data_IF_540161399081
#
_entry.id   IF_540161399081
#
_cell.length_a   1.000
_cell.length_b   1.000
_cell.length_c   1.000
_cell.angle_alpha   90.00
_cell.angle_beta   90.00
_cell.angle_gamma   90.00
#
_symmetry.space_group_name_H-M   'P 1'
#
loop_
_entity.id
_entity.type
_entity.pdbx_description
1 polymer ?
#
# COMPACT_ATOMS: atom_id res chain seq x y z
N UNK A 1 10.49 13.40 8.79
CA UNK A 1 9.72 13.70 10.34
C UNK A 1 8.91 12.24 11.03
N UNK A 2 8.18 12.56 11.91
CA UNK A 2 7.78 10.96 12.67
C UNK A 2 6.01 11.97 12.34
N UNK A 3 5.42 10.76 12.01
CA UNK A 3 4.28 10.61 12.23
C UNK A 3 2.68 9.98 12.28
N UNK A 4 2.39 9.79 13.03
CA UNK A 4 1.11 8.92 14.26
C UNK A 4 -0.08 8.58 13.53
N UNK A 5 -0.13 7.78 13.43
CA UNK A 5 -1.31 7.02 12.03
C UNK A 5 -2.78 6.53 13.23
N UNK A 6 -3.73 6.96 13.33
CA UNK A 6 -4.91 6.24 14.34
C UNK A 6 -5.13 4.93 13.55
N UNK A 7 -5.25 4.16 14.16
CA UNK A 7 -6.51 2.60 13.63
C UNK A 7 -7.47 2.84 12.99
N UNK A 8 -7.11 2.43 11.07
CA UNK A 8 -8.24 2.34 10.33
C UNK A 8 -8.16 3.88 9.19
N UNK A 9 -6.90 4.34 9.57
CA UNK A 9 -6.53 5.82 8.71
C UNK A 9 -5.29 4.97 8.03
N UNK A 10 -5.36 5.73 6.84
CA UNK A 10 -4.34 5.69 5.70
C UNK A 10 -3.57 6.83 5.76
N UNK A 11 -2.11 7.11 5.47
CA UNK A 11 -1.62 7.90 4.92
C UNK A 11 -1.18 7.38 3.43
N UNK A 12 -1.76 8.39 2.46
CA UNK A 12 -0.78 8.95 1.31
C UNK A 12 0.40 8.95 1.36
N UNK A 13 1.47 8.76 1.02
CA UNK A 13 2.50 9.38 0.59
C UNK A 13 3.52 9.21 -1.00
N UNK A 14 3.56 10.81 -1.43
CA UNK A 14 3.75 10.66 -2.82
C UNK A 14 5.68 11.09 -2.91
N UNK A 15 6.24 10.20 -3.43
CA UNK A 15 7.70 10.13 -3.72
C UNK A 15 8.05 11.38 -4.56
N UNK A 16 9.29 11.29 -4.98
CA UNK A 16 10.14 10.74 -3.49
C UNK A 16 10.59 10.57 -2.04
N UNK A 17 10.36 9.49 -2.24
CA UNK A 17 10.41 9.32 -0.05
C UNK A 17 10.84 8.23 0.36
N UNK A 18 10.71 8.14 1.76
CA UNK A 18 10.67 6.48 1.93
C UNK A 18 10.12 7.01 3.65
N UNK A 19 9.34 5.59 3.82
CA UNK A 19 9.17 5.60 5.18
C UNK A 19 9.41 4.22 5.97
N UNK A 20 9.34 4.66 6.94
CA UNK A 20 9.98 3.31 7.77
C UNK A 20 9.20 2.96 9.39
N UNK A 21 8.39 1.76 9.85
CA UNK A 21 7.32 1.30 10.49
C UNK A 21 8.43 1.78 11.95
N UNK A 22 8.37 2.58 12.82
CA UNK A 22 8.75 3.03 14.26
C UNK A 22 7.92 2.32 15.30
N UNK A 23 6.59 1.55 15.08
CA UNK A 23 5.87 0.85 16.07
C UNK A 23 4.66 1.10 15.95
N UNK A 24 3.73 -0.52 16.01
CA UNK A 24 2.01 -0.54 15.51
C UNK A 24 2.72 -1.39 14.28
N UNK A 25 1.82 -1.65 13.57
CA UNK A 25 1.16 -2.40 12.44
C UNK A 25 0.36 -1.47 11.56
N UNK A 26 1.24 -1.40 10.18
CA UNK A 26 1.11 -0.67 8.82
C UNK A 26 1.03 -1.75 7.81
N UNK A 27 0.21 -1.70 6.76
CA UNK A 27 0.02 -2.22 5.83
C UNK A 27 0.03 -1.38 4.69
N UNK A 28 1.10 -1.93 3.65
CA UNK A 28 1.31 -0.94 2.04
C UNK A 28 1.28 -1.83 0.87
N UNK A 29 0.12 -1.69 0.05
CA UNK A 29 -0.91 -2.85 -1.08
C UNK A 29 -0.49 -3.97 -0.49
N UNK A 30 -1.13 -4.79 0.24
CA UNK A 30 -1.39 -5.52 0.42
C UNK A 30 0.07 -6.20 1.53
N UNK A 31 0.84 -5.54 1.59
CA UNK A 31 2.00 -5.97 2.62
C UNK A 31 2.32 -5.64 4.07
N UNK A 32 1.97 -6.41 4.97
CA UNK A 32 2.08 -5.70 6.47
C UNK A 32 3.85 -5.60 6.45
N UNK A 33 4.42 -4.41 6.69
CA UNK A 33 5.30 -3.43 6.90
C UNK A 33 6.07 -4.01 8.59
N UNK A 34 7.29 -4.70 8.78
CA UNK A 34 7.86 -5.30 9.29
C UNK A 34 8.27 -3.72 10.22
N UNK A 35 8.62 -4.01 11.61
CA UNK A 35 9.52 -3.34 13.01
C UNK A 35 10.37 -2.77 12.20
N UNK A 36 11.22 -1.34 11.94
CA UNK A 36 12.12 -0.75 11.21
C UNK A 36 12.09 -0.97 10.07
N UNK A 37 11.60 -1.68 8.77
CA UNK A 37 11.58 -2.00 7.73
C UNK A 37 11.19 -0.72 6.88
N UNK A 38 12.19 -0.49 5.97
CA UNK A 38 12.35 0.79 5.30
C UNK A 38 11.31 0.73 3.50
N UNK A 39 10.27 1.34 3.53
CA UNK A 39 9.53 1.47 2.24
C UNK A 39 9.83 2.49 1.87
N UNK A 40 10.79 2.36 0.44
CA UNK A 40 11.35 3.55 -0.60
C UNK A 40 10.00 3.84 -1.70
N UNK A 41 9.31 4.98 -1.95
CA UNK A 41 8.44 5.60 -2.77
C UNK A 41 9.19 6.25 -3.91
N UNK A 42 9.02 6.11 -4.87
CA UNK A 42 10.04 5.87 -6.07
C UNK A 42 9.55 7.96 -6.93
N UNK A 43 10.12 8.33 -7.38
CA UNK A 43 9.05 9.45 -8.18
C UNK A 43 8.76 9.21 -8.72
N UNK A 44 6.93 10.44 -8.95
CA UNK A 44 5.94 9.84 -9.48
C UNK A 44 4.89 8.67 -8.70
N UNK A 45 5.07 8.78 -7.98
CA UNK A 45 4.38 7.12 -7.45
C UNK A 45 3.91 7.54 -5.94
N UNK A 46 2.62 6.86 -5.79
CA UNK A 46 2.21 7.25 -4.28
C UNK A 46 1.48 5.65 -3.87
N UNK A 47 2.05 5.25 -2.94
CA UNK A 47 1.44 4.50 -1.75
C UNK A 47 0.65 4.63 -0.36
N UNK A 48 -0.35 3.95 -0.62
CA UNK A 48 -1.28 3.89 0.68
C UNK A 48 -0.68 2.90 1.80
N UNK A 49 -0.41 3.97 3.16
CA UNK A 49 0.00 3.26 4.37
C UNK A 49 -1.25 3.08 5.42
N UNK A 50 -1.93 1.71 5.36
CA UNK A 50 -3.04 2.24 6.12
C UNK A 50 -2.81 1.36 7.74
N UNK A 51 -3.38 1.64 8.63
CA UNK A 51 -2.98 1.41 9.94
C UNK A 51 -4.33 0.51 10.55
N UNK A 52 -3.46 -0.79 10.85
CA UNK A 52 -4.40 -1.38 11.42
C UNK A 52 -4.46 -1.80 13.00
N UNK A 53 -3.43 -0.65 13.27
CA UNK A 53 -2.91 -0.77 15.04
C UNK A 53 -2.77 1.21 14.78
N UNK A 54 -2.99 1.93 16.27
CA UNK A 54 -2.34 3.30 16.26
C UNK A 54 -1.23 3.07 16.29
N UNK A 55 -0.04 3.37 15.31
CA UNK A 55 1.30 3.75 14.68
C UNK A 55 1.84 4.52 14.66
N UNK A 56 3.23 4.50 14.67
CA UNK A 56 4.30 5.43 14.59
C UNK A 56 5.33 5.50 12.85
N UNK A 57 5.43 6.43 12.41
CA UNK A 57 6.21 6.17 11.37
C UNK A 57 7.27 7.13 10.85
N UNK A 58 8.10 7.12 10.01
CA UNK A 58 9.01 7.96 10.28
C UNK A 58 8.84 8.01 8.72
N UNK A 59 8.86 8.97 8.43
CA UNK A 59 8.75 9.36 6.85
C UNK A 59 9.96 10.78 6.44
N UNK A 60 10.86 10.58 5.63
CA UNK A 60 11.65 11.26 4.80
C UNK A 60 11.04 11.58 3.20
N UNK A 61 10.66 12.96 3.26
CA UNK A 61 10.09 13.35 2.30
C UNK A 61 11.63 14.23 0.89
N UNK A 62 11.75 13.67 0.22
CA UNK A 62 12.74 14.01 -1.00
C UNK A 62 11.42 15.49 -1.50
N UNK A 63 12.25 16.19 -2.79
CA UNK A 63 11.90 17.40 -3.19
C UNK A 63 10.27 17.08 -4.10
N UNK A 64 9.27 18.19 -3.80
CA UNK A 64 7.95 18.04 -4.67
C UNK A 64 6.70 16.46 -3.80
N UNK A 65 7.43 15.64 -2.34
CA UNK A 65 6.71 14.74 -2.38
C UNK A 65 5.95 15.52 -1.09
N UNK A 66 4.73 14.65 -1.09
CA UNK A 66 3.85 15.28 0.04
C UNK A 66 3.12 13.99 0.53
N UNK A 67 2.50 14.06 1.96
CA UNK A 67 1.72 13.49 2.34
C UNK A 67 0.30 13.84 2.81
N UNK A 68 -0.88 13.03 2.66
CA UNK A 68 -2.23 13.22 2.95
C UNK A 68 -2.87 12.12 3.60
N UNK A 69 -3.48 12.25 4.77
CA UNK A 69 -4.43 11.25 5.60
C UNK A 69 -5.80 11.06 5.00
N UNK A 70 -6.15 10.02 5.00
CA UNK A 70 -7.59 9.90 4.94
C UNK A 70 -8.61 8.82 5.80
N UNK A 71 -9.85 8.98 6.22
CA UNK A 71 -10.12 7.99 6.92
C UNK A 71 -10.60 6.96 6.80
N UNK A 72 -9.95 5.80 6.66
CA UNK A 72 -10.14 4.46 6.14
C UNK A 72 -9.69 3.65 5.08
N UNK A 73 -9.69 2.55 4.55
CA UNK A 73 -8.80 1.76 3.67
C UNK A 73 -9.16 2.37 2.20
N UNK A 74 -7.86 3.31 1.65
CA UNK A 74 -8.02 3.65 0.13
C UNK A 74 -7.92 2.22 -0.97
N UNK A 75 -7.53 1.20 -0.52
CA UNK A 75 -7.87 -0.11 -1.46
C UNK A 75 -9.21 -0.29 -1.59
N UNK A 76 -9.51 -0.40 -2.99
CA UNK A 76 -10.64 -0.49 -3.19
C UNK A 76 -11.11 -1.70 -3.30
N UNK A 77 -12.62 -1.87 -2.48
CA UNK A 77 -13.70 -3.40 -2.42
C UNK A 77 -13.38 -3.83 -3.35
N UNK A 78 -13.29 -3.48 -5.02
CA UNK A 78 -12.91 -4.59 -6.06
C UNK A 78 -11.91 -5.30 -6.11
N UNK A 79 -11.25 -4.94 -5.56
CA UNK A 79 -9.39 -5.45 -5.65
C UNK A 79 -9.58 -6.69 -4.88
N UNK A 80 -10.16 -6.61 -3.13
CA UNK A 80 -10.32 -7.41 -2.39
C UNK A 80 -11.21 -8.53 -2.84
N UNK A 81 -12.39 -8.17 -3.94
CA UNK A 81 -13.85 -9.45 -4.52
C UNK A 81 -12.47 -10.25 -5.31
N UNK A 82 -11.71 -9.17 -6.32
CA UNK A 82 -10.63 -9.53 -7.24
C UNK A 82 -9.96 -10.73 -6.62
N UNK A 83 -9.14 -10.27 -5.70
CA UNK A 83 -8.24 -11.14 -4.78
C UNK A 83 -9.01 -12.66 -4.47
N UNK A 84 -10.12 -12.31 -4.10
CA UNK A 84 -10.75 -13.37 -3.05
C UNK A 84 -11.23 -14.37 -4.32
N UNK A 85 -11.78 -14.12 -5.77
CA UNK A 85 -11.90 -14.80 -6.80
C UNK A 85 -10.78 -15.73 -7.53
N UNK A 86 -9.74 -14.89 -7.26
CA UNK A 86 -8.56 -15.76 -7.69
C UNK A 86 -7.66 -16.43 -6.72
N UNK A 87 -8.19 -16.39 -5.28
CA UNK A 87 -7.78 -17.52 -4.24
C UNK A 87 -8.50 -18.93 -4.76
N UNK A 88 -9.72 -18.55 -5.10
CA UNK A 88 -10.59 -20.07 -5.58
C UNK A 88 -10.16 -20.17 -6.82
N UNK A 89 -9.53 -20.81 -7.45
CA UNK A 89 -9.27 -20.70 -8.75
C UNK A 89 -8.38 -22.26 -8.53
N UNK A 90 -9.04 -23.14 -8.50
CA UNK A 90 -8.53 -24.66 -8.26
C UNK A 90 -6.85 -25.41 -9.12
N UNK A 91 -7.18 -24.68 -10.64
CA UNK A 91 -6.43 -25.14 -11.41
C UNK A 91 -4.70 -24.68 -10.84
N UNK A 92 -4.01 -25.17 -10.75
CA UNK A 92 -2.44 -24.04 -10.51
C UNK A 92 -1.54 -24.84 -10.99
N UNK A 93 0.01 -24.16 -11.25
CA UNK A 93 -0.24 -22.58 -11.69
C UNK A 93 -1.55 -21.72 -12.72
N UNK A 94 -2.19 -20.87 -12.06
CA UNK A 94 -2.69 -20.05 -13.14
C UNK A 94 -2.11 -18.97 -13.75
N UNK A 95 -2.85 -18.29 -14.97
CA UNK A 95 -2.31 -16.78 -15.31
C UNK A 95 -3.03 -15.68 -15.12
N UNK A 96 -3.18 -14.72 -14.23
CA UNK A 96 -3.71 -13.50 -14.51
C UNK A 96 -3.51 -12.70 -15.38
N UNK A 97 -4.23 -12.17 -16.09
CA UNK A 97 -3.54 -10.88 -16.62
C UNK A 97 -4.54 -9.86 -16.21
N UNK A 98 -3.91 -8.43 -16.13
CA UNK A 98 -4.45 -7.10 -15.71
C UNK A 98 -4.22 -6.14 -16.54
N UNK A 99 -5.64 -6.09 -17.49
CA UNK A 99 -5.80 -4.70 -18.55
C UNK A 99 -6.35 -3.59 -17.99
N UNK A 100 -6.18 -2.39 -18.84
CA UNK A 100 -7.12 -1.52 -18.77
C UNK A 100 -6.02 0.02 -19.22
N UNK A 101 -6.37 1.14 -18.76
CA UNK A 101 -5.79 2.33 -19.83
C UNK A 101 -4.84 2.66 -18.60
N UNK A 102 -3.79 3.33 -19.43
CA UNK A 102 -2.88 4.13 -18.64
C UNK A 102 -3.25 5.04 -17.63
N UNK A 103 -2.34 4.79 -16.21
CA UNK A 103 -2.10 5.06 -15.06
C UNK A 103 -3.61 4.68 -14.43
N UNK A 104 -4.70 3.36 -15.52
CA UNK A 104 -5.54 3.32 -14.07
C UNK A 104 -5.16 2.24 -12.81
N UNK A 105 -3.94 2.51 -12.31
CA UNK A 105 -4.11 1.52 -11.04
C UNK A 105 -3.09 0.04 -11.27
N UNK A 106 -3.13 0.16 -12.65
CA UNK A 106 -2.66 -1.66 -12.91
C UNK A 106 -1.48 -2.09 -12.30
N UNK A 107 -0.40 -1.48 -11.64
CA UNK A 107 0.82 -1.54 -11.54
C UNK A 107 0.41 -1.92 -9.73
N UNK A 108 -0.24 -0.94 -9.27
CA UNK A 108 -0.29 -0.76 -8.04
C UNK A 108 -1.43 -2.15 -7.35
N UNK A 109 -2.43 -2.71 -8.71
CA UNK A 109 -3.14 -3.85 -8.09
C UNK A 109 -2.58 -4.98 -8.04
N UNK A 110 -1.48 -5.32 -9.39
CA UNK A 110 -0.50 -6.12 -9.91
C UNK A 110 0.57 -6.56 -7.89
N UNK A 111 0.89 -5.33 -7.97
CA UNK A 111 1.74 -5.11 -6.52
C UNK A 111 0.90 -6.13 -5.38
N UNK A 112 -0.48 -5.20 -5.14
CA UNK A 112 -1.49 -6.06 -3.83
C UNK A 112 -1.42 -7.38 -4.32
N UNK A 113 -1.97 -7.62 -5.06
CA UNK A 113 -1.75 -8.73 -5.45
C UNK A 113 -1.05 -10.01 -5.42
N UNK A 114 0.03 -9.74 -5.74
CA UNK A 114 1.48 -10.37 -5.58
C UNK A 114 2.16 -10.41 -4.22
N UNK A 115 1.49 -9.40 -3.08
CA UNK A 115 1.83 -9.58 -1.75
C UNK A 115 0.68 -10.47 -1.15
N UNK A 116 -0.52 -10.30 -1.71
CA UNK A 116 -1.68 -11.55 -0.86
C UNK A 116 -1.75 -12.85 -1.25
N UNK A 117 -1.16 -13.14 -2.98
CA UNK A 117 -1.41 -14.44 -3.18
C UNK A 117 0.11 -15.60 -2.75
#
# INVERSE_FOLDING_TARGET
MKVSIQKGKTLLVDGPASVTLLSGEVEVFGHLIKLNERVVIRDGKRMPFTANQPSSLEVSLGENACIEEYEGSTIPLSWIQAWECLMHVKEKPGIAVILGAPDSGKTSFCTYLANRL
#
